data_IF_584069913095
#
_entry.id   IF_584069913095
#
_cell.length_a   1.000
_cell.length_b   1.000
_cell.length_c   1.000
_cell.angle_alpha   90.00
_cell.angle_beta   90.00
_cell.angle_gamma   90.00
#
_symmetry.space_group_name_H-M   'P 1'
#
loop_
_entity.id
_entity.type
_entity.pdbx_description
1 polymer ?
#
# COMPACT_ATOMS: atom_id res chain seq x y z
N UNK A 1 -17.76 -10.82 0.64
CA UNK A 1 -19.13 -11.44 0.14
C UNK A 1 -19.61 -12.79 0.79
N UNK A 2 -20.61 -12.94 1.34
CA UNK A 2 -20.84 -14.31 2.26
C UNK A 2 -21.49 -15.04 1.07
N UNK A 3 -21.63 -16.01 1.23
CA UNK A 3 -22.72 -17.32 0.87
C UNK A 3 -23.22 -17.88 1.54
N UNK A 4 -24.34 -18.59 2.03
CA UNK A 4 -24.88 -19.57 2.88
C UNK A 4 -24.59 -19.08 4.69
N UNK A 5 -24.09 -17.97 4.41
CA UNK A 5 -23.86 -17.67 5.98
C UNK A 5 -24.59 -15.82 6.45
N UNK A 6 -25.03 -15.59 7.62
CA UNK A 6 -25.53 -13.96 7.31
C UNK A 6 -24.79 -12.86 7.23
N UNK A 7 -25.23 -11.73 7.12
CA UNK A 7 -24.36 -10.96 6.94
C UNK A 7 -23.65 -10.56 8.03
N UNK A 8 -23.35 -11.31 9.40
CA UNK A 8 -22.77 -10.63 10.59
C UNK A 8 -21.68 -11.88 10.39
N UNK A 9 -21.11 -12.59 9.28
CA UNK A 9 -20.14 -13.68 8.95
C UNK A 9 -18.63 -13.05 8.48
N UNK A 10 -17.94 -12.49 9.61
CA UNK A 10 -16.93 -12.16 9.16
C UNK A 10 -16.32 -12.65 10.98
N UNK A 11 -14.78 -12.34 10.32
CA UNK A 11 -13.57 -13.11 11.16
C UNK A 11 -12.50 -12.37 11.12
N UNK A 12 -11.63 -12.60 12.37
CA UNK A 12 -10.49 -11.19 12.74
C UNK A 12 -9.05 -11.73 11.66
N UNK A 13 -9.15 -12.83 10.79
CA UNK A 13 -8.04 -12.98 10.07
C UNK A 13 -8.80 -12.09 8.22
N UNK A 14 -10.34 -11.87 8.60
CA UNK A 14 -10.24 -10.75 7.39
C UNK A 14 -10.09 -9.29 7.40
N UNK A 15 -10.01 -8.50 5.97
CA UNK A 15 -10.36 -7.12 6.70
C UNK A 15 -11.93 -6.88 6.56
N UNK A 16 -12.61 -6.54 7.42
CA UNK A 16 -13.10 -5.55 7.85
C UNK A 16 -13.44 -4.38 7.30
N UNK A 17 -15.10 -4.22 6.71
CA UNK A 17 -15.40 -2.78 6.28
C UNK A 17 -15.96 -2.71 5.10
N UNK A 18 -16.52 -1.84 4.53
CA UNK A 18 -17.56 -1.44 3.29
C UNK A 18 -17.64 -0.63 3.00
N UNK A 19 -18.16 -0.21 1.52
CA UNK A 19 -18.28 0.18 0.38
C UNK A 19 -19.17 1.47 0.43
N UNK A 20 -19.28 3.05 -0.51
CA UNK A 20 -20.64 3.27 -0.37
C UNK A 20 -20.28 4.69 0.85
N UNK A 21 -21.82 4.45 1.27
CA UNK A 21 -22.23 5.30 2.63
C UNK A 21 -21.54 4.63 3.84
N UNK A 22 -20.79 3.57 4.21
CA UNK A 22 -19.86 2.98 4.73
C UNK A 22 -18.49 3.57 5.05
N UNK A 23 -18.13 4.39 3.87
CA UNK A 23 -17.24 5.04 4.16
C UNK A 23 -15.78 4.17 3.80
N UNK A 24 -15.92 3.34 2.94
CA UNK A 24 -14.46 2.49 2.63
C UNK A 24 -13.46 2.16 3.10
N UNK A 25 -13.44 2.42 4.54
CA UNK A 25 -12.15 1.64 5.57
C UNK A 25 -12.04 0.67 5.75
N UNK A 26 -11.14 -0.11 6.33
CA UNK A 26 -10.60 -1.83 6.23
C UNK A 26 -10.09 -1.48 7.80
N UNK A 27 -10.61 -2.59 8.60
CA UNK A 27 -10.02 -2.97 9.91
C UNK A 27 -9.40 -4.26 10.13
N UNK A 28 -8.75 -4.52 11.13
CA UNK A 28 -8.56 -5.94 11.61
C UNK A 28 -7.35 -6.78 11.08
N UNK A 29 -8.08 -7.58 10.02
CA UNK A 29 -6.99 -8.50 8.78
C UNK A 29 -6.52 -8.22 7.83
N UNK A 30 -5.58 -9.27 7.00
CA UNK A 30 -5.33 -8.75 5.80
C UNK A 30 -4.00 -7.78 6.23
N UNK A 31 -3.95 -6.88 5.19
CA UNK A 31 -3.43 -5.71 4.96
C UNK A 31 -3.63 -4.66 5.31
N UNK A 32 -4.72 -4.73 6.30
CA UNK A 32 -5.44 -3.14 7.31
C UNK A 32 -4.65 -2.53 7.60
N UNK A 33 -3.37 -3.09 7.94
CA UNK A 33 -2.11 -2.81 9.53
C UNK A 33 -1.71 -1.38 8.11
N UNK A 34 -1.95 -1.42 6.68
CA UNK A 34 -1.23 -0.70 5.95
C UNK A 34 -1.51 0.59 6.42
N UNK A 35 -3.16 1.19 6.62
CA UNK A 35 -3.29 2.40 6.59
C UNK A 35 -3.17 3.00 8.17
N UNK A 36 -2.44 2.15 8.71
CA UNK A 36 -2.05 3.11 9.97
C UNK A 36 -0.25 3.10 10.24
N UNK A 37 0.27 2.80 8.54
CA UNK A 37 1.49 3.02 8.17
C UNK A 37 1.84 3.80 7.13
N UNK A 38 2.94 4.52 6.63
CA UNK A 38 3.26 5.39 5.85
C UNK A 38 4.14 4.51 4.77
N UNK A 39 3.49 4.53 3.49
CA UNK A 39 4.52 3.97 2.39
C UNK A 39 5.50 5.06 2.14
N UNK A 40 6.53 4.24 1.54
CA UNK A 40 7.93 4.90 1.19
C UNK A 40 8.74 4.47 -0.14
N UNK A 41 8.90 4.57 -1.26
CA UNK A 41 9.56 4.44 -2.41
C UNK A 41 11.08 4.81 -2.11
N UNK A 42 11.80 3.70 -1.88
CA UNK A 42 13.67 4.32 -1.91
C UNK A 42 13.91 3.34 -3.38
N UNK A 43 15.02 4.42 -3.82
CA UNK A 43 15.61 3.70 -5.00
C UNK A 43 17.54 4.26 -4.86
N UNK A 44 18.30 3.17 -4.49
CA UNK A 44 19.66 3.54 -3.78
C UNK A 44 20.20 3.27 -4.71
N UNK A 45 21.35 4.05 -5.04
CA UNK A 45 22.55 3.77 -6.11
C UNK A 45 23.43 3.74 -5.71
N UNK A 46 24.34 2.57 -5.41
CA UNK A 46 25.62 2.38 -4.89
C UNK A 46 26.33 2.37 -6.21
N UNK A 47 26.59 2.62 -7.27
CA UNK A 47 27.07 2.76 -8.56
C UNK A 47 28.14 3.78 -8.40
N UNK A 48 29.23 4.12 -9.12
CA UNK A 48 29.71 5.22 -9.51
C UNK A 48 29.39 6.19 -10.82
N UNK A 49 28.50 5.36 -11.53
CA UNK A 49 27.13 6.75 -12.40
C UNK A 49 25.85 7.09 -12.20
N UNK A 50 26.12 8.22 -12.62
CA UNK A 50 24.58 8.79 -12.89
C UNK A 50 24.38 9.06 -14.10
N UNK A 51 23.16 8.94 -15.18
CA UNK A 51 23.62 9.24 -15.98
C UNK A 51 23.26 10.61 -16.26
N UNK A 52 24.54 11.08 -17.39
CA UNK A 52 24.19 12.25 -17.54
C UNK A 52 22.70 13.03 -18.08
N UNK A 53 22.74 14.24 -17.45
CA UNK A 53 21.92 14.94 -18.16
C UNK A 53 21.60 15.90 -19.47
N UNK A 54 21.21 14.85 -20.48
CA UNK A 54 21.66 15.46 -21.97
C UNK A 54 22.52 15.02 -22.48
N UNK A 55 23.81 14.31 -22.06
CA UNK A 55 25.07 14.00 -21.88
C UNK A 55 26.00 15.33 -22.09
N UNK A 56 25.38 16.27 -20.64
CA UNK A 56 26.49 17.45 -20.74
C UNK A 56 27.19 17.13 -19.22
N UNK A 57 28.68 17.07 -19.04
CA UNK A 57 29.45 16.81 -18.38
C UNK A 57 29.59 17.80 -17.38
N UNK A 58 29.50 17.33 -16.34
CA UNK A 58 29.65 18.48 -14.68
C UNK A 58 31.08 18.08 -14.35
N UNK A 59 32.53 17.89 -15.13
CA UNK A 59 33.90 17.91 -14.60
C UNK A 59 34.64 19.49 -14.30
N UNK A 60 35.36 19.80 -13.44
CA UNK A 60 35.75 20.92 -13.15
C UNK A 60 37.24 21.39 -13.37
#
# INVERSE_FOLDING_TARGET
VNVNIGTSGAEIGGAFGGEKATGGGREAGSDAWKAYMRRATNTVNYGHSLPLAQGVQFDV
#
